data_IF_936397772230
#
_entry.id   IF_936397772230
#
_cell.length_a   1.000
_cell.length_b   1.000
_cell.length_c   1.000
_cell.angle_alpha   90.00
_cell.angle_beta   90.00
_cell.angle_gamma   90.00
#
_symmetry.space_group_name_H-M   'P 1'
#
loop_
_entity.id
_entity.type
_entity.pdbx_description
1 polymer ?
#
# COMPACT_ATOMS: atom_id res chain seq x y z
N UNK A 1 19.93 -7.92 9.93
CA UNK A 1 20.62 -9.84 11.00
C UNK A 1 20.55 -10.51 9.66
N UNK A 2 21.43 -11.42 9.73
CA UNK A 2 21.69 -12.35 8.70
C UNK A 2 20.31 -13.60 8.45
N UNK A 3 19.72 -13.82 6.89
CA UNK A 3 18.71 -14.36 6.48
C UNK A 3 18.26 -15.58 7.44
N UNK A 4 19.42 -15.91 8.42
CA UNK A 4 19.32 -17.30 8.66
C UNK A 4 18.59 -17.03 9.99
N UNK A 5 18.73 -15.83 10.76
CA UNK A 5 17.90 -15.51 11.78
C UNK A 5 16.37 -14.72 11.40
N UNK A 6 16.52 -14.40 10.34
CA UNK A 6 15.10 -13.65 9.92
C UNK A 6 13.78 -15.29 9.23
N UNK A 7 14.23 -16.26 8.80
CA UNK A 7 13.81 -17.43 8.60
C UNK A 7 13.71 -18.55 9.64
N UNK A 8 14.08 -18.03 11.15
CA UNK A 8 13.95 -18.20 12.65
C UNK A 8 12.81 -17.89 12.90
N UNK A 9 12.82 -16.47 12.65
CA UNK A 9 11.44 -15.67 13.44
C UNK A 9 10.63 -16.24 12.45
N UNK A 10 10.88 -16.54 11.44
CA UNK A 10 9.17 -16.23 10.11
C UNK A 10 8.63 -17.75 10.78
N UNK A 11 9.97 -19.12 11.14
CA UNK A 11 9.48 -19.99 11.63
C UNK A 11 8.63 -19.84 12.75
N UNK A 12 9.42 -19.56 13.79
CA UNK A 12 8.46 -19.29 14.75
C UNK A 12 7.20 -18.47 15.24
N UNK A 13 6.73 -17.78 14.00
CA UNK A 13 5.59 -17.16 13.85
C UNK A 13 4.71 -18.26 13.40
N UNK A 14 5.41 -18.94 12.07
CA UNK A 14 4.59 -20.03 11.67
C UNK A 14 4.05 -21.02 12.75
N UNK A 15 5.22 -21.22 13.31
CA UNK A 15 4.18 -22.41 14.48
C UNK A 15 3.30 -22.13 15.32
N UNK A 16 3.58 -20.95 15.77
CA UNK A 16 2.61 -19.91 16.90
C UNK A 16 1.03 -19.96 16.04
N UNK A 17 1.47 -19.40 14.92
CA UNK A 17 0.62 -19.40 14.46
C UNK A 17 -0.71 -20.33 13.49
N UNK A 18 0.15 -21.69 13.42
CA UNK A 18 -0.34 -23.36 12.66
C UNK A 18 -0.86 -22.38 11.29
N UNK A 19 0.31 -21.55 10.66
CA UNK A 19 0.28 -21.18 9.64
C UNK A 19 1.71 -21.44 8.64
N UNK A 20 1.34 -21.06 7.36
CA UNK A 20 2.25 -20.77 6.03
C UNK A 20 2.42 -19.08 6.36
N UNK A 21 3.72 -18.55 6.78
CA UNK A 21 4.23 -17.38 6.52
C UNK A 21 4.57 -16.90 5.34
N UNK A 22 4.11 -15.68 4.63
CA UNK A 22 4.49 -15.02 3.52
C UNK A 22 4.68 -13.83 4.34
N UNK A 23 6.19 -13.34 3.68
CA UNK A 23 6.14 -11.80 4.11
C UNK A 23 6.26 -10.89 2.83
N UNK A 24 5.73 -9.90 3.07
CA UNK A 24 5.65 -9.29 1.50
C UNK A 24 5.68 -7.80 2.06
N UNK A 25 7.35 -6.88 1.48
CA UNK A 25 7.90 -5.01 2.36
C UNK A 25 7.80 -4.82 0.93
N UNK A 26 6.44 -3.37 0.76
CA UNK A 26 7.49 -2.65 0.00
C UNK A 26 8.55 -1.48 0.61
N UNK A 27 9.39 -0.88 0.26
CA UNK A 27 10.18 -0.11 0.99
C UNK A 27 9.83 1.33 0.36
N UNK A 28 9.68 2.31 1.76
CA UNK A 28 9.08 3.30 1.40
C UNK A 28 10.13 4.87 1.50
N UNK A 29 11.32 4.25 1.16
CA UNK A 29 12.42 5.05 0.77
C UNK A 29 12.55 6.10 -0.61
N UNK A 30 12.50 7.36 -0.05
CA UNK A 30 12.66 8.11 -1.50
C UNK A 30 13.42 8.20 -2.59
N UNK A 31 12.83 8.15 -3.48
CA UNK A 31 13.53 7.95 -4.93
C UNK A 31 13.58 6.16 -5.23
N UNK A 32 13.40 5.43 -4.12
CA UNK A 32 13.74 4.53 -4.91
C UNK A 32 12.82 2.98 -3.63
N UNK A 33 11.42 4.09 -3.79
CA UNK A 33 10.41 3.31 -3.11
C UNK A 33 10.14 2.25 -4.40
N UNK A 34 9.49 1.24 -3.17
CA UNK A 34 8.50 0.07 -4.15
C UNK A 34 7.24 0.08 -3.55
N UNK A 35 6.07 -0.35 -4.05
CA UNK A 35 4.89 -0.28 -4.20
C UNK A 35 3.79 -1.59 -4.35
N UNK A 36 2.79 -1.90 -4.14
CA UNK A 36 1.79 -3.24 -5.00
C UNK A 36 1.75 -2.87 -5.95
N UNK A 37 1.88 -3.95 -6.93
CA UNK A 37 2.10 -3.62 -8.41
C UNK A 37 1.92 -4.87 -9.17
N UNK A 38 1.35 -5.16 -10.54
CA UNK A 38 1.14 -6.23 -10.76
C UNK A 38 2.50 -7.49 -10.95
N UNK A 39 3.38 -6.79 -11.23
CA UNK A 39 4.91 -7.48 -11.97
C UNK A 39 5.18 -8.77 -10.41
N UNK A 40 4.62 -8.26 -9.18
CA UNK A 40 4.45 -9.06 -7.80
C UNK A 40 3.97 -10.49 -8.03
N UNK A 41 2.75 -10.22 -8.79
CA UNK A 41 1.81 -11.59 -8.83
C UNK A 41 2.43 -12.96 -9.62
N UNK A 42 3.58 -13.09 -10.18
CA UNK A 42 4.39 -13.87 -10.58
C UNK A 42 5.09 -14.86 -9.63
N UNK A 43 5.82 -13.48 -8.82
CA UNK A 43 6.62 -13.78 -7.62
C UNK A 43 5.65 -14.23 -6.68
N UNK A 44 4.72 -13.96 -6.31
CA UNK A 44 3.68 -14.75 -4.96
C UNK A 44 3.44 -16.10 -5.77
N UNK A 45 2.52 -16.09 -7.04
CA UNK A 45 2.89 -17.45 -7.36
C UNK A 45 3.91 -18.48 -6.95
N UNK A 46 5.17 -18.24 -7.34
CA UNK A 46 6.22 -18.88 -6.97
C UNK A 46 6.06 -19.35 -5.45
N UNK A 47 5.88 -18.66 -4.82
CA UNK A 47 6.25 -18.48 -3.03
C UNK A 47 4.71 -19.83 -2.41
N UNK A 48 3.37 -19.37 -3.07
CA UNK A 48 2.51 -20.05 -2.93
C UNK A 48 2.49 -21.73 -3.13
N UNK A 49 3.55 -21.99 -4.34
CA UNK A 49 3.41 -23.26 -5.31
C UNK A 49 4.56 -24.08 -4.17
N UNK A 50 5.60 -22.74 -3.90
CA UNK A 50 6.44 -23.83 -2.43
C UNK A 50 5.66 -23.89 -1.20
N UNK A 51 4.17 -23.66 -0.91
CA UNK A 51 3.86 -23.86 0.33
C UNK A 51 2.99 -24.85 -0.11
N UNK A 52 2.20 -24.95 -1.73
CA UNK A 52 1.35 -26.22 -1.68
C UNK A 52 0.07 -26.13 -1.17
N UNK A 53 -1.36 -26.93 -1.07
CA UNK A 53 -2.13 -26.95 -0.55
C UNK A 53 -1.92 -26.62 1.52
N UNK A 54 -2.43 -25.27 2.04
CA UNK A 54 -2.63 -25.57 3.16
C UNK A 54 -3.51 -24.88 3.64
N UNK A 55 -3.71 -25.23 5.24
CA UNK A 55 -5.08 -25.22 5.84
C UNK A 55 -5.56 -23.52 6.17
N UNK A 56 -3.94 -22.55 6.19
CA UNK A 56 -4.10 -21.23 6.49
C UNK A 56 -2.73 -20.21 5.99
N UNK A 57 -2.96 -19.28 5.37
CA UNK A 57 -1.93 -18.33 4.88
C UNK A 57 -1.88 -17.50 5.56
N UNK A 58 -0.66 -17.18 6.13
CA UNK A 58 -0.44 -15.36 6.94
C UNK A 58 0.08 -14.65 5.63
N UNK A 59 -0.18 -13.40 5.79
CA UNK A 59 0.57 -12.78 5.20
C UNK A 59 1.43 -11.47 5.48
N UNK A 60 2.46 -11.76 6.43
CA UNK A 60 3.23 -10.12 6.96
C UNK A 60 3.21 -9.27 5.86
N UNK A 61 2.76 -8.05 6.31
CA UNK A 61 2.23 -6.77 5.28
C UNK A 61 2.66 -5.26 5.26
N UNK A 62 3.80 -5.21 5.39
CA UNK A 62 4.41 -3.67 5.22
C UNK A 62 4.52 -2.38 4.13
N UNK A 63 3.25 -1.77 3.80
CA UNK A 63 3.71 -1.48 2.53
C UNK A 63 2.61 0.19 2.75
N UNK A 64 3.07 1.43 1.78
CA UNK A 64 2.17 2.81 1.50
C UNK A 64 1.24 2.52 0.43
N UNK A 65 1.21 0.94 -0.28
CA UNK A 65 -0.28 1.14 -1.32
C UNK A 65 0.51 0.89 -2.48
N UNK A 66 -0.15 1.29 -3.32
CA UNK A 66 0.11 1.05 -4.90
C UNK A 66 -1.02 0.84 -5.54
N UNK A 67 -0.66 0.08 -6.91
CA UNK A 67 -2.07 -0.32 -7.85
C UNK A 67 -3.31 -0.89 -7.24
N UNK A 68 -4.51 -0.51 -7.23
CA UNK A 68 -5.35 -0.83 -6.78
C UNK A 68 -6.53 -2.04 -6.98
N UNK A 69 -5.81 -2.43 -8.01
CA UNK A 69 -6.79 -4.21 -9.18
C UNK A 69 -5.62 -4.64 -8.66
N UNK A 70 -3.91 -4.56 -8.40
CA UNK A 70 -3.39 -5.81 -7.67
C UNK A 70 -3.99 -6.66 -6.52
N UNK A 71 -4.37 -6.19 -5.62
CA UNK A 71 -4.92 -6.88 -4.21
C UNK A 71 -5.64 -7.51 -4.64
N UNK A 72 -6.45 -7.00 -5.32
CA UNK A 72 -7.92 -7.84 -5.70
C UNK A 72 -6.86 -9.44 -6.62
N UNK A 73 -6.48 -8.93 -7.12
CA UNK A 73 -5.52 -10.68 -7.54
C UNK A 73 -4.54 -11.37 -6.93
N UNK A 74 -4.34 -10.57 -6.09
CA UNK A 74 -3.39 -11.46 -4.74
C UNK A 74 -3.84 -12.32 -4.25
N UNK A 75 -4.91 -11.50 -3.54
CA UNK A 75 -5.78 -11.93 -2.56
C UNK A 75 -7.13 -13.61 -3.11
N UNK A 76 -7.07 -13.19 -4.08
CA UNK A 76 -7.99 -14.55 -4.36
C UNK A 76 -6.78 -16.09 -5.26
N UNK A 77 -5.13 -15.20 -5.42
CA UNK A 77 -4.21 -16.31 -5.34
C UNK A 77 -4.17 -17.06 -4.47
N UNK A 78 -4.18 -16.44 -3.09
CA UNK A 78 -3.69 -16.95 -2.05
C UNK A 78 -4.54 -17.44 -1.79
N UNK A 79 -6.17 -17.57 -2.10
CA UNK A 79 -7.54 -18.52 -1.46
C UNK A 79 -7.64 -19.56 -2.43
N UNK A 80 -6.14 -19.60 -3.56
CA UNK A 80 -6.34 -21.00 -4.26
C UNK A 80 -5.99 -21.36 -3.31
N UNK A 81 -4.96 -21.84 -2.28
CA UNK A 81 -4.21 -22.33 -2.09
C UNK A 81 -4.37 -22.75 -0.59
N UNK A 82 -5.76 -21.68 0.06
CA UNK A 82 -6.48 -21.87 1.48
C UNK A 82 -7.59 -21.25 1.59
N UNK A 83 -8.24 -22.19 2.28
CA UNK A 83 -9.34 -21.53 2.98
C UNK A 83 -9.46 -20.33 4.19
N UNK A 84 -8.52 -20.38 4.84
CA UNK A 84 -8.38 -19.45 5.88
C UNK A 84 -7.10 -18.55 5.12
N UNK A 85 -7.03 -16.90 4.84
CA UNK A 85 -6.52 -16.36 4.75
C UNK A 85 -6.27 -14.87 6.09
N UNK A 86 -5.08 -14.59 6.58
CA UNK A 86 -4.85 -13.78 7.81
C UNK A 86 -4.03 -12.85 6.92
N UNK A 87 -4.10 -11.67 7.40
CA UNK A 87 -2.74 -10.54 7.14
C UNK A 87 -1.94 -9.73 8.52
N UNK A 88 -0.92 -10.06 8.97
CA UNK A 88 -0.59 -9.40 9.85
C UNK A 88 0.77 -8.19 9.23
N UNK A 89 -0.20 -7.06 10.42
CA UNK A 89 0.18 -6.06 10.11
C UNK A 89 1.11 -5.71 10.90
N UNK A 90 2.85 -4.93 11.43
CA UNK A 90 3.67 -4.89 12.17
C UNK A 90 3.75 -3.43 12.04
N UNK A 91 3.41 -2.68 11.07
CA UNK A 91 3.39 -1.79 11.03
C UNK A 91 3.02 -0.56 10.39
N UNK A 92 3.16 -0.14 9.32
CA UNK A 92 2.23 0.47 8.22
C UNK A 92 1.55 -0.20 7.00
N UNK A 93 0.31 -0.18 6.46
CA UNK A 93 -0.29 -0.87 5.23
C UNK A 93 -2.06 -0.04 5.29
N UNK A 94 -0.94 0.48 4.07
CA UNK A 94 -1.86 2.18 3.27
C UNK A 94 -2.63 1.36 1.91
N UNK A 95 -3.87 2.53 1.74
CA UNK A 95 -3.77 2.05 0.79
C UNK A 95 -4.27 0.84 0.29
N UNK A 96 -3.72 0.61 -1.38
CA UNK A 96 -3.79 -0.94 -1.76
C UNK A 96 -3.73 -2.49 -0.41
N UNK A 97 -2.46 -1.72 0.56
CA UNK A 97 -2.63 -2.36 1.63
C UNK A 97 -3.78 -2.91 2.29
N UNK A 98 -4.47 -1.68 2.83
CA UNK A 98 -5.30 -1.29 3.26
C UNK A 98 -6.45 -2.75 2.77
N UNK A 99 -6.31 -2.26 1.62
CA UNK A 99 -7.54 -3.15 0.35
C UNK A 99 -7.27 -4.38 0.59
N UNK A 100 -6.23 -4.85 0.83
CA UNK A 100 -5.73 -6.31 0.91
C UNK A 100 -6.13 -7.17 2.08
N UNK A 101 -5.71 -6.17 3.17
CA UNK A 101 -6.33 -6.77 4.49
C UNK A 101 -7.70 -6.78 4.32
N UNK A 102 -8.35 -6.05 3.64
CA UNK A 102 -10.10 -6.34 3.74
C UNK A 102 -10.21 -7.62 2.99
N UNK A 103 -9.48 -8.39 2.37
CA UNK A 103 -9.84 -9.49 1.74
C UNK A 103 -9.25 -10.50 2.93
N UNK A 104 -8.78 -10.49 3.85
CA UNK A 104 -8.50 -11.23 4.77
C UNK A 104 -9.45 -11.63 6.00
N UNK A 105 -9.43 -12.69 6.22
CA UNK A 105 -10.46 -13.57 7.07
C UNK A 105 -10.09 -12.73 8.60
N UNK A 106 -9.00 -12.14 8.69
CA UNK A 106 -8.71 -11.99 10.55
C UNK A 106 -7.21 -10.53 9.94
N UNK A 107 -7.27 -9.75 10.29
CA UNK A 107 -5.86 -8.67 10.43
C UNK A 107 -5.28 -8.74 11.93
N UNK A 108 -4.41 -9.28 12.18
CA UNK A 108 -3.41 -9.01 13.36
C UNK A 108 -2.59 -7.56 13.74
N UNK A 109 -2.85 -6.77 13.93
CA UNK A 109 -2.51 -5.72 14.19
C UNK A 109 -2.05 -5.27 15.78
N UNK A 110 -0.26 -4.94 15.87
CA UNK A 110 0.41 -5.03 17.04
C UNK A 110 0.21 -3.35 17.56
N UNK A 111 0.45 -3.06 18.29
CA UNK A 111 0.44 -1.52 19.06
C UNK A 111 0.91 -0.44 17.94
N UNK A 112 2.26 -0.71 17.38
CA UNK A 112 2.40 0.09 16.71
C UNK A 112 1.65 0.14 15.16
N UNK A 113 0.65 -0.93 14.75
CA UNK A 113 0.16 -1.65 13.51
C UNK A 113 -0.20 0.06 12.87
N UNK A 114 -0.62 0.45 11.92
CA UNK A 114 -1.80 1.31 11.73
C UNK A 114 -2.00 0.86 9.71
N UNK A 115 -3.26 1.06 9.61
CA UNK A 115 -3.91 1.38 8.47
C UNK A 115 -4.20 2.39 8.10
N UNK A 116 -4.12 2.99 6.47
CA UNK A 116 -4.55 4.30 5.77
C UNK A 116 -5.74 3.53 5.25
N UNK A 117 -6.29 5.19 4.79
CA UNK A 117 -7.68 5.25 3.90
C UNK A 117 -7.17 4.06 2.75
N UNK A 118 -8.26 3.95 1.70
CA UNK A 118 -8.41 3.58 0.89
C UNK A 118 -9.17 4.89 -0.33
N UNK A 119 -9.14 5.68 -0.09
CA UNK A 119 -9.52 6.80 -1.21
C UNK A 119 -8.31 6.98 -1.80
N UNK A 120 -8.92 6.96 -3.57
CA UNK A 120 -8.09 7.01 -4.38
C UNK A 120 -7.48 8.10 -5.19
N UNK A 121 -6.07 8.30 -5.53
CA UNK A 121 -5.87 9.60 -6.43
C UNK A 121 -5.86 9.54 -8.05
N UNK A 122 -6.33 10.28 -8.34
CA UNK A 122 -6.62 10.08 -10.27
C UNK A 122 -5.45 10.93 -11.33
N UNK A 123 -4.55 10.63 -11.42
CA UNK A 123 -4.50 11.20 -12.48
C UNK A 123 -4.30 11.14 -14.17
N UNK A 124 -4.82 11.88 -14.86
CA UNK A 124 -5.00 11.08 -16.12
C UNK A 124 -4.64 12.21 -17.11
N UNK A 125 -4.38 12.12 -18.62
CA UNK A 125 -4.35 13.50 -19.46
C UNK A 125 -5.17 14.30 -19.34
N UNK A 126 -5.95 14.49 -19.32
CA UNK A 126 -7.37 15.81 -18.63
C UNK A 126 -6.81 16.38 -17.06
N UNK A 127 -6.06 15.63 -16.50
CA UNK A 127 -6.05 16.79 -15.52
C UNK A 127 -5.38 17.46 -15.54
N UNK A 128 -5.36 19.01 -14.08
CA UNK A 128 -4.49 20.07 -14.29
C UNK A 128 -2.98 19.70 -14.25
N UNK A 129 -2.11 20.69 -15.19
CA UNK A 129 -1.16 21.00 -15.48
C UNK A 129 -0.24 21.41 -14.24
N UNK A 130 0.87 20.57 -13.19
CA UNK A 130 1.80 21.22 -12.45
C UNK A 130 2.79 22.64 -13.24
N UNK A 131 2.34 23.91 -12.60
CA UNK A 131 2.95 24.84 -12.40
C UNK A 131 4.64 25.13 -12.30
N UNK A 132 5.03 24.18 -11.85
CA UNK A 132 6.58 23.93 -11.66
C UNK A 132 7.13 22.98 -12.56
N UNK A 133 6.17 21.49 -12.81
CA UNK A 133 6.82 20.79 -13.70
C UNK A 133 5.72 20.32 -14.96
N UNK A 134 6.29 21.28 -16.37
CA UNK A 134 5.56 20.65 -17.22
C UNK A 134 5.27 19.24 -17.96
N UNK A 135 5.77 18.42 -17.34
CA UNK A 135 5.98 17.23 -18.10
C UNK A 135 4.83 16.39 -16.43
N UNK A 136 4.28 16.63 -15.96
CA UNK A 136 3.82 16.45 -14.73
C UNK A 136 1.99 16.71 -14.66
N UNK A 137 1.04 15.65 -14.38
CA UNK A 137 -0.34 16.33 -14.09
C UNK A 137 -0.34 16.73 -12.39
N UNK A 138 -1.19 17.65 -11.82
CA UNK A 138 -1.96 17.34 -10.41
C UNK A 138 -2.50 16.39 -10.38
N UNK A 139 -2.31 15.88 -9.20
CA UNK A 139 -3.21 14.85 -9.07
C UNK A 139 -4.84 14.94 -8.72
N UNK A 140 -5.71 14.90 -8.67
CA UNK A 140 -7.17 15.05 -8.38
C UNK A 140 -7.71 13.97 -7.30
N UNK A 141 -7.66 14.45 -6.20
CA UNK A 141 -7.99 13.37 -5.24
C UNK A 141 -9.93 13.61 -4.94
N UNK A 142 -10.20 12.46 -4.90
CA UNK A 142 -11.74 12.37 -4.71
C UNK A 142 -12.34 12.75 -3.87
N UNK A 143 -11.74 12.67 -2.39
CA UNK A 143 -11.91 13.50 -1.39
C UNK A 143 -12.03 14.95 -1.34
N UNK A 144 -11.13 15.68 -1.88
CA UNK A 144 -10.91 17.08 -2.46
C UNK A 144 -12.23 17.70 -3.40
N UNK A 145 -13.03 16.50 -4.58
CA UNK A 145 -13.83 17.08 -5.31
C UNK A 145 -15.28 16.93 -4.42
N UNK A 146 -15.67 16.03 -3.78
CA UNK A 146 -16.47 15.50 -2.42
C UNK A 146 -16.64 17.07 -1.46
N UNK A 147 -15.52 17.36 -0.70
CA UNK A 147 -15.32 18.03 0.21
C UNK A 147 -15.74 19.22 0.13
N UNK A 148 -15.35 19.96 -1.92
CA UNK A 148 -15.69 21.27 -2.48
C UNK A 148 -17.20 21.39 -2.47
N UNK A 149 -17.82 20.26 -3.15
CA UNK A 149 -19.11 20.37 -3.06
C UNK A 149 -19.95 20.78 -1.54
N UNK A 150 -19.42 19.72 -0.90
CA UNK A 150 -19.93 19.98 0.67
C UNK A 150 -19.61 21.26 0.90
N UNK A 151 -18.79 21.46 1.01
CA UNK A 151 -18.36 22.99 1.39
C UNK A 151 -19.37 23.89 0.71
N UNK A 152 -19.58 23.89 -0.17
CA UNK A 152 -20.33 24.68 -1.12
C UNK A 152 -21.93 24.60 -0.81
N UNK A 153 -22.18 23.62 -0.37
CA UNK A 153 -23.56 23.45 0.37
C UNK A 153 -24.03 23.99 1.25
N UNK A 154 -22.82 23.24 2.30
CA UNK A 154 -22.83 23.90 4.01
C UNK A 154 -22.59 25.13 4.66
N UNK A 155 -21.42 25.89 3.37
CA UNK A 155 -21.03 27.37 4.28
C UNK A 155 -21.48 28.51 3.10
N UNK A 156 -21.88 28.10 2.65
CA UNK A 156 -22.46 28.88 0.74
C UNK A 156 -23.96 29.23 0.99
N UNK A 157 -24.48 28.22 1.95
CA UNK A 157 -25.88 28.10 1.94
C UNK A 157 -26.36 27.50 0.64
N UNK A 158 -26.00 26.83 -0.21
CA UNK A 158 -25.85 26.19 -1.07
C UNK A 158 -26.74 25.38 -1.29
N UNK A 159 -28.47 25.83 -1.05
CA UNK A 159 -29.42 24.48 -0.54
C UNK A 159 -30.31 24.25 -1.67
N UNK A 160 -30.45 24.79 -2.76
CA UNK A 160 -31.18 24.96 -4.31
C UNK A 160 -30.25 23.81 -4.93
N UNK A 161 -31.12 23.35 -5.57
CA UNK A 161 -30.63 22.56 -6.42
C UNK A 161 -29.69 23.32 -7.75
N UNK A 162 -30.31 24.38 -8.56
CA UNK A 162 -29.79 25.31 -9.02
C UNK A 162 -28.19 25.70 -8.54
N UNK A 163 -28.03 26.07 -7.78
CA UNK A 163 -27.27 26.45 -6.72
C UNK A 163 -26.20 25.51 -6.78
N UNK A 164 -26.41 23.88 -6.50
CA UNK A 164 -25.33 23.20 -6.17
C UNK A 164 -25.20 22.66 -7.87
N UNK A 165 -25.42 23.01 -9.22
CA UNK A 165 -25.74 22.73 -10.54
C UNK A 165 -24.32 23.89 -10.68
N UNK A 166 -24.90 25.07 -10.32
CA UNK A 166 -23.97 26.04 -10.41
C UNK A 166 -22.43 25.85 -10.14
N UNK A 167 -22.38 25.64 -8.68
CA UNK A 167 -21.25 25.04 -8.40
C UNK A 167 -20.13 24.05 -9.09
N UNK A 168 -20.91 22.82 -9.08
CA UNK A 168 -20.59 21.94 -10.20
C UNK A 168 -19.94 22.07 -11.97
N UNK A 169 -20.94 23.51 -11.94
CA UNK A 169 -20.53 23.78 -12.95
C UNK A 169 -18.87 24.54 -13.07
N UNK A 170 -18.91 25.26 -12.18
CA UNK A 170 -17.69 26.07 -11.65
C UNK A 170 -16.24 24.98 -11.51
N UNK A 171 -16.58 24.16 -11.20
CA UNK A 171 -15.52 23.31 -10.97
C UNK A 171 -15.52 22.46 -12.34
N UNK A 172 -16.05 22.52 -13.42
CA UNK A 172 -16.08 21.46 -14.20
C UNK A 172 -16.02 22.38 -15.43
N UNK A 173 -15.57 23.63 -15.33
CA UNK A 173 -15.11 24.91 -16.01
C UNK A 173 -13.31 24.87 -15.82
N UNK A 174 -12.91 24.36 -14.86
CA UNK A 174 -11.62 24.79 -14.17
C UNK A 174 -10.86 22.98 -14.38
N UNK A 175 -11.73 22.14 -13.79
CA UNK A 175 -11.16 20.68 -14.25
C UNK A 175 -11.77 19.80 -15.49
N UNK A 176 -11.40 19.47 -15.73
CA UNK A 176 -11.79 18.77 -17.21
C UNK A 176 -13.13 17.99 -17.21
N UNK A 177 -13.71 18.05 -17.62
CA UNK A 177 -14.64 16.61 -17.58
C UNK A 177 -14.30 15.23 -17.55
N UNK A 178 -13.62 14.64 -18.30
CA UNK A 178 -13.08 13.27 -18.57
C UNK A 178 -12.31 13.63 -17.35
N UNK A 179 -11.54 13.94 -16.48
CA UNK A 179 -11.09 13.61 -14.97
C UNK A 179 -12.62 13.91 -14.05
N UNK A 180 -12.98 14.95 -13.61
CA UNK A 180 -14.14 14.62 -13.34
C UNK A 180 -14.89 13.15 -12.77
N UNK A 181 -15.19 12.81 -14.42
CA UNK A 181 -16.01 11.40 -15.13
C UNK A 181 -15.20 10.25 -14.38
N UNK A 182 -13.42 10.40 -14.48
CA UNK A 182 -12.52 9.06 -14.35
C UNK A 182 -12.71 9.44 -12.45
N UNK A 183 -11.87 10.13 -11.55
CA UNK A 183 -12.34 10.90 -10.52
C UNK A 183 -14.09 9.83 -10.06
N UNK A 184 -15.22 9.99 -10.30
CA UNK A 184 -16.55 9.35 -10.22
C UNK A 184 -15.97 7.59 -10.80
N UNK A 185 -15.44 7.16 -11.50
CA UNK A 185 -15.73 5.80 -11.91
C UNK A 185 -14.58 5.19 -11.02
N UNK A 186 -13.28 5.90 -10.14
CA UNK A 186 -12.73 5.28 -9.54
C UNK A 186 -12.83 5.16 -8.24
N UNK A 187 -14.19 6.14 -7.68
CA UNK A 187 -14.83 6.05 -6.27
C UNK A 187 -15.54 4.86 -6.22
N UNK A 188 -16.27 4.43 -7.66
CA UNK A 188 -17.19 3.28 -7.94
C UNK A 188 -16.83 2.73 -7.76
N UNK A 189 -15.33 2.44 -8.29
CA UNK A 189 -14.13 1.11 -8.64
C UNK A 189 -13.80 0.71 -6.96
N UNK A 190 -13.38 1.87 -6.29
CA UNK A 190 -13.07 1.38 -4.86
C UNK A 190 -13.91 0.79 -3.89
N UNK A 191 -14.98 1.31 -4.39
CA UNK A 191 -16.37 1.02 -2.94
C UNK A 191 -16.46 -0.05 -3.36
N UNK A 192 -16.23 -0.57 -4.91
CA UNK A 192 -17.11 -2.26 -5.19
C UNK A 192 -16.02 -3.15 -4.97
N UNK A 193 -14.62 -2.86 -5.20
CA UNK A 193 -13.55 -3.58 -4.45
C UNK A 193 -13.32 -4.19 -3.22
N UNK A 194 -13.70 -2.95 -2.23
CA UNK A 194 -13.65 -2.96 -0.92
C UNK A 194 -14.98 -4.22 -0.19
N UNK A 195 -15.99 -3.92 -0.95
CA UNK A 195 -17.60 -4.56 -0.87
C UNK A 195 -16.79 -6.25 -1.41
N UNK A 196 -15.98 -6.06 -2.70
CA UNK A 196 -15.75 -7.68 -3.08
C UNK A 196 -15.28 -8.36 -2.57
N UNK A 197 -14.40 -8.14 -1.43
CA UNK A 197 -13.14 -8.25 -0.98
C UNK A 197 -13.52 -8.94 0.62
N UNK A 198 -14.45 -7.39 1.48
CA UNK A 198 -15.02 -8.05 2.40
C UNK A 198 -16.06 -9.60 2.08
N UNK A 199 -16.68 -9.54 0.89
CA UNK A 199 -17.42 -10.92 0.54
C UNK A 199 -16.60 -11.80 0.75
N UNK A 200 -15.12 -11.77 0.35
CA UNK A 200 -13.93 -13.08 0.11
C UNK A 200 -14.17 -13.77 1.65
N UNK A 201 -14.24 -13.02 2.64
CA UNK A 201 -14.42 -13.93 4.25
C UNK A 201 -14.79 -15.48 3.78
N UNK A 202 -14.56 -16.28 4.82
CA UNK A 202 -14.51 -17.31 4.87
C UNK A 202 -15.94 -17.34 5.78
N UNK A 203 -16.04 -16.23 6.54
CA UNK A 203 -17.37 -16.23 7.10
C UNK A 203 -18.45 -14.95 6.94
N UNK A 204 -19.80 -15.18 6.16
CA UNK A 204 -20.25 -13.95 5.58
C UNK A 204 -20.31 -12.68 6.75
N UNK A 205 -20.48 -11.79 6.28
CA UNK A 205 -20.20 -10.49 6.87
C UNK A 205 -21.97 -10.04 6.42
N UNK A 206 -22.19 -9.70 7.78
CA UNK A 206 -23.47 -9.21 7.34
C UNK A 206 -23.76 -7.52 6.47
N UNK A 207 -24.13 -7.45 5.54
CA UNK A 207 -24.76 -6.37 5.01
C UNK A 207 -24.24 -5.05 5.79
N UNK A 208 -24.71 -4.62 6.51
CA UNK A 208 -24.94 -3.23 7.22
C UNK A 208 -23.33 -3.86 7.94
N UNK A 209 -22.76 -4.56 7.96
CA UNK A 209 -21.33 -4.22 8.33
C UNK A 209 -20.29 -3.60 7.32
N UNK A 210 -20.50 -4.39 6.22
CA UNK A 210 -20.04 -3.94 5.22
C UNK A 210 -19.88 -2.89 4.64
N UNK A 211 -21.14 -1.85 4.32
CA UNK A 211 -21.68 -0.83 3.82
C UNK A 211 -20.56 0.54 5.18
N UNK A 212 -20.57 -0.20 6.26
CA UNK A 212 -20.18 0.58 7.58
C UNK A 212 -18.26 0.54 7.37
N UNK A 213 -17.96 -0.35 7.00
CA UNK A 213 -16.43 -0.47 6.90
C UNK A 213 -16.06 0.44 5.58
N UNK A 214 -16.78 0.12 4.49
CA UNK A 214 -16.54 0.80 3.10
C UNK A 214 -16.71 2.57 3.49
N UNK A 215 -17.40 2.54 4.19
CA UNK A 215 -18.06 4.50 4.36
C UNK A 215 -17.13 4.78 5.48
N UNK A 216 -16.03 4.57 6.13
CA UNK A 216 -15.44 4.56 6.90
C UNK A 216 -14.26 5.09 6.04
N UNK A 217 -13.51 3.79 5.21
CA UNK A 217 -12.50 3.60 4.94
C UNK A 217 -12.60 4.49 3.74
N UNK A 218 -13.32 5.07 2.99
CA UNK A 218 -13.43 5.89 2.00
C UNK A 218 -13.75 7.12 1.77
N UNK A 219 -14.96 7.58 3.05
CA UNK A 219 -15.72 9.19 3.30
C UNK A 219 -15.23 9.48 4.29
N UNK A 220 -15.10 8.89 5.85
CA UNK A 220 -15.28 9.64 6.68
C UNK A 220 -13.80 10.09 7.47
N UNK A 221 -13.02 9.39 6.60
CA UNK A 221 -11.31 10.28 7.22
C UNK A 221 -10.85 11.26 6.72
N UNK A 222 -11.44 12.29 7.15
CA UNK A 222 -10.76 13.47 7.04
C UNK A 222 -9.43 13.83 6.34
N UNK A 223 -8.71 12.95 6.31
CA UNK A 223 -7.46 13.75 6.00
C UNK A 223 -6.66 12.38 5.34
N UNK A 224 -6.18 12.44 3.81
CA UNK A 224 -5.57 11.54 3.14
C UNK A 224 -4.34 10.16 3.96
N UNK A 225 -3.59 10.89 5.02
CA UNK A 225 -3.06 10.18 5.55
C UNK A 225 -3.04 10.13 7.00
N UNK A 226 -4.42 9.54 7.40
CA UNK A 226 -5.42 9.34 8.53
C UNK A 226 -4.27 7.98 8.93
N UNK A 227 -4.17 7.90 9.84
CA UNK A 227 -3.52 6.78 11.11
C UNK A 227 -4.12 6.06 11.44
N UNK A 228 -5.20 5.18 11.18
CA UNK A 228 -6.02 3.74 11.81
C UNK A 228 -5.21 3.04 12.26
N UNK A 229 -5.18 3.47 13.96
CA UNK A 229 -4.71 2.86 15.06
C UNK A 229 -5.62 0.91 14.89
N UNK A 230 -5.28 -0.02 15.60
CA UNK A 230 -6.14 -1.16 15.93
C UNK A 230 -7.23 -0.78 16.68
N UNK A 231 -7.00 0.23 17.41
CA UNK A 231 -8.15 0.54 18.48
C UNK A 231 -9.19 1.20 17.57
N UNK A 232 -9.00 1.80 16.94
CA UNK A 232 -10.13 2.43 15.38
C UNK A 232 -10.88 1.22 14.94
N UNK A 233 -9.85 0.71 14.30
CA UNK A 233 -9.79 -0.29 13.71
C UNK A 233 -10.95 -1.52 13.72
N UNK A 234 -10.75 -1.84 14.87
CA UNK A 234 -11.58 -2.64 15.90
C UNK A 234 -13.22 -1.86 16.26
N UNK A 235 -13.00 -0.99 17.18
CA UNK A 235 -14.05 -0.43 17.89
C UNK A 235 -14.99 0.28 17.06
N UNK A 236 -14.41 1.46 16.28
CA UNK A 236 -14.83 2.39 15.18
C UNK A 236 -15.67 2.07 13.87
N UNK A 237 -14.03 1.12 13.33
CA UNK A 237 -14.22 0.60 11.95
C UNK A 237 -15.00 -0.62 11.61
N UNK A 238 -14.92 -1.68 13.14
CA UNK A 238 -15.70 -2.71 12.73
C UNK A 238 -14.94 -4.04 12.04
N UNK A 239 -13.14 -3.99 11.48
CA UNK A 239 -12.53 -4.54 10.96
C UNK A 239 -12.32 -5.90 11.50
N UNK A 240 -11.74 -7.26 11.26
CA UNK A 240 -11.86 -8.24 11.69
C UNK A 240 -10.43 -7.96 12.38
N UNK A 241 -10.33 -7.42 13.48
CA UNK A 241 -8.73 -6.97 14.39
C UNK A 241 -8.72 -8.48 15.26
N UNK A 242 -7.77 -9.03 15.36
CA UNK A 242 -6.89 -9.50 16.25
C UNK A 242 -5.95 -8.87 17.17
N UNK A 243 -5.56 -8.89 18.54
CA UNK A 243 -4.48 -8.82 19.22
C UNK A 243 -3.47 -9.34 19.85
N UNK A 244 -1.94 -9.19 18.81
CA UNK A 244 -1.28 -10.32 19.16
C UNK A 244 -1.46 -10.16 21.11
N UNK A 245 -0.88 -11.42 20.97
CA UNK A 245 -0.39 -11.51 22.84
C UNK A 245 0.83 -11.37 22.89
N UNK A 246 1.35 -10.87 24.30
CA UNK A 246 2.41 -10.34 24.93
C UNK A 246 3.82 -11.29 24.06
N UNK A 247 3.80 -12.60 23.83
CA UNK A 247 4.33 -13.73 23.26
C UNK A 247 4.77 -13.53 21.99
N UNK A 248 3.89 -12.96 20.93
CA UNK A 248 3.25 -12.73 19.72
C UNK A 248 4.21 -11.80 19.53
N UNK A 249 3.46 -10.42 19.73
CA UNK A 249 3.78 -9.20 19.27
C UNK A 249 4.83 -8.76 19.24
N UNK A 250 6.10 -9.19 20.12
CA UNK A 250 7.37 -8.70 19.97
C UNK A 250 7.82 -9.80 19.02
N UNK A 251 8.00 -10.56 18.51
CA UNK A 251 8.10 -11.65 17.08
C UNK A 251 7.49 -10.64 16.13
N UNK A 252 6.61 -10.32 15.74
CA UNK A 252 5.83 -9.56 14.90
C UNK A 252 6.90 -8.18 14.85
N UNK A 253 7.43 -7.27 16.00
CA UNK A 253 7.92 -6.40 15.79
C UNK A 253 9.54 -6.71 15.07
N UNK A 254 9.89 -7.53 16.16
CA UNK A 254 11.21 -7.77 15.88
C UNK A 254 11.47 -8.35 14.17
N UNK A 255 10.23 -9.37 13.47
CA UNK A 255 10.72 -9.10 11.95
C UNK A 255 10.43 -7.77 11.12
N UNK A 256 9.49 -7.23 11.91
CA UNK A 256 9.76 -5.66 10.99
C UNK A 256 10.82 -5.47 11.29
N UNK A 257 11.28 -4.93 12.19
CA UNK A 257 12.68 -4.10 12.69
C UNK A 257 14.11 -4.66 11.50
N UNK A 258 13.79 -5.67 11.37
CA UNK A 258 15.15 -6.73 10.79
C UNK A 258 14.87 -6.43 9.09
N UNK A 259 13.23 -6.68 8.53
CA UNK A 259 13.28 -5.86 6.69
C UNK A 259 13.27 -4.61 7.35
N UNK A 260 13.46 -3.61 8.05
CA UNK A 260 13.07 -1.80 7.65
C UNK A 260 14.63 -2.25 8.24
N UNK A 261 15.33 -2.49 8.97
CA UNK A 261 17.28 -2.56 8.73
C UNK A 261 17.93 -2.60 7.59
N UNK A 262 17.56 -3.73 6.95
CA UNK A 262 17.65 -4.28 5.75
C UNK A 262 17.78 -3.41 4.64
N UNK A 263 16.40 -2.84 4.10
CA UNK A 263 15.67 -1.75 3.60
C UNK A 263 16.50 -0.36 4.06
N UNK A 264 17.08 -0.11 5.15
CA UNK A 264 17.77 1.07 5.15
C UNK A 264 16.70 2.15 5.20
N UNK A 265 15.07 1.70 5.88
CA UNK A 265 13.66 2.32 5.98
C UNK A 265 13.91 3.58 6.72
N UNK A 266 14.72 3.49 7.53
CA UNK A 266 15.24 4.86 8.54
C UNK A 266 16.03 5.98 7.97
N UNK A 267 16.85 5.89 6.60
CA UNK A 267 17.59 6.53 5.87
C UNK A 267 17.10 6.77 4.60
N UNK A 268 17.57 8.10 4.71
CA UNK A 268 17.00 8.44 2.90
C UNK A 268 17.94 8.45 2.24
N UNK A 269 17.92 7.83 0.85
CA UNK A 269 18.50 7.18 -0.57
C UNK A 269 19.22 8.79 -0.78
N UNK A 270 20.59 8.42 -0.50
CA UNK A 270 21.44 9.51 -1.04
C UNK A 270 22.58 9.56 -2.29
N UNK A 271 22.01 9.43 -3.42
CA UNK A 271 22.89 9.11 -4.16
C UNK A 271 24.07 9.47 -4.46
N UNK A 272 24.22 11.21 -3.57
CA UNK A 272 25.54 11.24 -3.62
C UNK A 272 26.51 10.90 -2.72
N UNK A 273 26.25 10.26 -1.92
CA UNK A 273 26.92 9.20 -1.27
C UNK A 273 27.83 7.96 -1.92
N UNK A 274 27.23 7.44 -2.86
CA UNK A 274 27.53 6.75 -3.63
C UNK A 274 28.33 6.83 -4.32
N UNK A 275 28.56 8.13 -5.24
CA UNK A 275 29.65 8.62 -6.07
C UNK A 275 30.67 8.38 -5.61
N UNK A 276 31.81 7.44 -6.36
CA UNK A 276 33.21 7.11 -6.29
C UNK A 276 33.92 7.56 -7.26
N UNK A 277 34.52 8.75 -8.01
CA UNK A 277 35.09 9.41 -8.87
C UNK A 277 33.88 10.22 -9.97
N UNK A 278 33.99 9.50 -10.77
CA UNK A 278 33.15 11.12 -11.66
C UNK A 278 31.71 9.47 -12.51
N UNK A 279 31.37 8.65 -12.03
CA UNK A 279 30.43 7.40 -12.38
C UNK A 279 30.86 6.74 -11.75
N UNK A 280 29.41 5.94 -11.20
CA UNK A 280 29.04 4.76 -10.06
C UNK A 280 27.82 4.02 -10.31
N UNK A 281 28.39 2.48 -10.73
CA UNK A 281 26.83 1.61 -10.42
C UNK A 281 26.62 1.46 -9.00
N UNK A 282 25.57 1.78 -9.01
CA UNK A 282 24.59 1.15 -7.55
C UNK A 282 23.70 0.37 -7.71
N UNK A 283 23.06 -0.63 -7.03
CA UNK A 283 22.15 -1.93 -7.13
C UNK A 283 21.81 -1.42 -5.25
N UNK A 284 20.00 -1.11 -4.92
CA UNK A 284 19.73 -1.15 -4.00
C UNK A 284 18.66 -2.31 -4.01
N UNK A 285 18.14 -2.88 -2.93
CA UNK A 285 16.93 -3.51 -2.75
C UNK A 285 15.85 -2.80 -1.78
N UNK A 286 14.78 -2.48 -2.30
CA UNK A 286 13.60 -1.88 -2.29
C UNK A 286 12.24 -2.45 -1.58
N UNK A 287 12.55 -3.49 -1.78
CA UNK A 287 11.27 -4.51 -1.21
C UNK A 287 11.47 -5.72 -1.42
N UNK A 288 10.68 -7.28 -0.14
CA UNK A 288 11.01 -8.22 -0.41
C UNK A 288 9.57 -8.90 -0.49
N UNK A 289 9.81 -10.10 -1.32
CA UNK A 289 8.79 -11.37 -1.23
C UNK A 289 9.20 -12.35 -0.54
N UNK A 290 9.24 -12.74 0.75
CA UNK A 290 10.23 -14.10 1.41
C UNK A 290 9.26 -14.78 2.62
N UNK A 291 9.72 -16.40 2.27
CA UNK A 291 9.13 -17.49 3.27
C UNK A 291 10.39 -18.15 3.15
N UNK A 292 10.24 -19.35 4.81
CA UNK A 292 11.16 -20.38 4.98
C UNK A 292 11.57 -20.52 3.73
N UNK A 293 10.91 -20.92 2.54
CA UNK A 293 11.46 -21.80 1.43
C UNK A 293 11.79 -20.83 0.21
N UNK A 294 12.44 -19.34 0.36
CA UNK A 294 12.73 -18.68 -0.64
C UNK A 294 12.65 -17.77 -0.63
N UNK A 295 13.21 -16.59 -1.17
CA UNK A 295 13.44 -15.07 -1.02
C UNK A 295 13.48 -14.57 -2.58
N UNK A 296 12.69 -13.27 -2.52
CA UNK A 296 13.05 -12.66 -3.52
C UNK A 296 12.95 -11.02 -3.47
N UNK A 297 14.07 -10.43 -3.74
CA UNK A 297 13.99 -8.94 -3.42
C UNK A 297 14.01 -7.94 -4.98
N UNK A 298 13.14 -6.99 -4.49
CA UNK A 298 13.02 -6.02 -5.68
C UNK A 298 13.66 -5.20 -5.64
N UNK A 299 14.80 -5.30 -6.61
CA UNK A 299 16.41 -4.38 -7.27
C UNK A 299 16.30 -3.01 -8.07
N UNK A 300 16.58 -2.04 -7.36
CA UNK A 300 17.20 -1.23 -8.41
C UNK A 300 18.44 -0.94 -8.93
N UNK A 301 18.59 -0.77 -10.32
CA UNK A 301 20.10 -1.24 -10.19
C UNK A 301 20.51 0.60 -11.31
N UNK A 302 21.48 1.10 -11.00
CA UNK A 302 21.47 2.98 -11.81
C UNK A 302 23.09 2.82 -12.08
N UNK A 303 22.82 4.38 -12.22
CA UNK A 303 24.06 4.74 -12.35
C UNK A 303 23.76 6.64 -11.64
N UNK A 304 25.31 7.14 -10.42
CA UNK A 304 24.97 8.19 -10.30
C UNK A 304 26.73 8.68 -10.93
N UNK A 305 26.18 9.67 -11.62
CA UNK A 305 27.44 10.52 -12.53
C UNK A 305 27.27 11.95 -11.97
N UNK A 306 28.67 12.15 -11.83
CA UNK A 306 29.00 13.77 -10.82
C UNK A 306 28.64 14.78 -12.12
N UNK A 307 27.36 15.95 -12.31
CA UNK A 307 27.24 17.23 -13.04
C UNK A 307 28.05 18.51 -12.87
N UNK A 308 28.46 18.24 -14.00
CA UNK A 308 29.43 19.57 -14.84
C UNK A 308 28.93 21.15 -15.04
N UNK A 309 28.31 21.23 -13.94
CA UNK A 309 28.01 22.93 -13.40
C UNK A 309 28.43 24.01 -12.13
N UNK A 310 28.64 24.97 -11.98
CA UNK A 310 29.37 25.62 -11.64
C UNK A 310 28.81 25.60 -10.21
N UNK A 311 27.65 25.13 -9.65
CA UNK A 311 26.90 25.30 -8.21
C UNK A 311 26.98 24.01 -7.53
N UNK A 312 27.16 23.87 -6.52
CA UNK A 312 27.65 22.97 -5.70
C UNK A 312 26.95 21.16 -5.51
N UNK A 313 27.85 20.58 -6.10
CA UNK A 313 27.71 18.65 -5.65
C UNK A 313 26.09 18.30 -6.08
N UNK A 314 25.83 18.52 -7.31
CA UNK A 314 24.82 17.64 -8.08
C UNK A 314 25.14 16.81 -8.77
N UNK A 315 24.69 15.70 -8.25
CA UNK A 315 24.66 14.60 -9.04
C UNK A 315 23.64 14.35 -10.10
N UNK A 316 23.61 13.24 -11.25
CA UNK A 316 22.52 13.00 -12.15
C UNK A 316 22.63 11.45 -11.92
N UNK A 317 21.67 10.94 -11.56
CA UNK A 317 20.75 9.60 -11.36
C UNK A 317 20.16 9.09 -12.22
N UNK A 318 20.16 7.66 -12.42
CA UNK A 318 20.16 7.30 -13.47
C UNK A 318 19.44 5.87 -13.37
N UNK A 319 18.43 5.54 -13.12
CA UNK A 319 18.05 4.26 -12.99
C UNK A 319 18.10 3.45 -14.44
N UNK A 320 18.69 2.43 -14.35
CA UNK A 320 18.65 1.50 -15.52
C UNK A 320 17.80 0.55 -15.48
N UNK A 321 17.51 -0.36 -14.60
CA UNK A 321 16.58 -1.64 -14.34
C UNK A 321 16.51 -1.59 -13.19
N UNK A 322 14.83 -1.87 -13.06
CA UNK A 322 14.22 -1.96 -11.67
C UNK A 322 13.07 -3.74 -11.94
N UNK A 323 13.40 -4.37 -10.84
CA UNK A 323 12.34 -5.72 -10.93
C UNK A 323 12.73 -6.59 -9.83
N UNK A 324 11.79 -7.66 -9.53
CA UNK A 324 11.97 -8.66 -8.90
C UNK A 324 13.23 -9.85 -9.47
N UNK A 325 13.76 -10.07 -8.47
CA UNK A 325 15.07 -10.99 -8.94
C UNK A 325 15.11 -11.98 -7.57
N UNK A 326 14.78 -13.01 -7.71
CA UNK A 326 15.15 -14.35 -6.34
C UNK A 326 16.26 -14.65 -6.24
N UNK A 327 16.55 -14.10 -5.03
CA UNK A 327 17.71 -14.24 -3.75
C UNK A 327 18.06 -15.31 -3.04
N UNK A 328 19.38 -16.46 -3.04
CA UNK A 328 19.59 -17.04 -2.55
C UNK A 328 19.52 -17.54 -0.86
#
# INVERSE_FOLDING_TARGET
MAREQRVALIKKISELRGSKLLCYITGDRENVNTRIAPDVTPVFYRHLEMFGECKQIDLFLYTRGGDVLTPWRLAHLIREYTNRFAVLVPFRCYSAGTLLCLGADEIVMGKMSELGPIDPSVVNAFNPQDPNNPAAKIPVNIEDVYSYLALAGEKAGVCSTDQQVKAFTLLAERIHPLALGNVHRNYLLIRSLAKKMLALHHLPLKEGRIEHIVDNLTEKLYAHNHMISRREAMDEINLAVSIPDTSFEPLMWSLYQDYAEELALSEPFNPSEKLIGAKTEFEVVSGYVESMQGADAFVFSGVVEKRDFPEASQVNVSILKQGWKTIS
#
